data_IF_441511005876
#
_entry.id   IF_441511005876
#
_cell.length_a   1.000
_cell.length_b   1.000
_cell.length_c   1.000
_cell.angle_alpha   90.00
_cell.angle_beta   90.00
_cell.angle_gamma   90.00
#
_symmetry.space_group_name_H-M   'P 1'
#
loop_
_entity.id
_entity.type
_entity.pdbx_description
1 polymer ?
#
# COMPACT_ATOMS: atom_id res chain seq x y z
N UNK A 1 18.88 33.43 50.03
CA UNK A 1 17.99 32.25 50.24
C UNK A 1 18.67 31.02 49.63
N UNK A 2 18.72 29.85 49.98
CA UNK A 2 19.14 28.70 49.72
C UNK A 2 18.15 27.99 48.86
N UNK A 3 18.92 27.33 47.59
CA UNK A 3 18.05 25.40 47.64
C UNK A 3 19.74 25.94 46.75
N UNK A 4 20.56 24.31 47.44
CA UNK A 4 21.29 23.44 47.04
C UNK A 4 20.10 22.20 46.49
N UNK A 5 20.36 21.96 45.27
CA UNK A 5 20.35 21.01 44.57
C UNK A 5 20.91 19.46 44.70
N UNK A 6 20.28 18.54 45.87
CA UNK A 6 21.05 17.29 45.59
C UNK A 6 19.95 16.56 45.90
N UNK A 7 20.16 15.66 44.26
CA UNK A 7 19.88 14.17 44.19
C UNK A 7 20.64 13.12 43.61
N UNK A 8 20.93 12.40 45.25
CA UNK A 8 22.18 11.36 44.92
C UNK A 8 20.91 10.21 45.24
N UNK A 9 21.21 9.31 43.94
CA UNK A 9 20.45 8.07 44.24
C UNK A 9 20.87 7.13 43.11
N UNK A 10 22.41 6.51 43.05
CA UNK A 10 22.89 5.74 42.23
C UNK A 10 22.29 4.14 42.89
N UNK A 11 21.16 3.25 42.49
CA UNK A 11 21.12 2.53 42.74
C UNK A 11 22.12 0.96 42.07
N UNK A 12 22.99 0.68 42.82
CA UNK A 12 23.83 -0.60 42.72
C UNK A 12 23.18 -2.13 42.15
N UNK A 13 22.57 -2.56 40.90
CA UNK A 13 21.50 -3.71 41.43
C UNK A 13 23.06 -4.69 40.95
N UNK A 14 23.84 -5.25 41.85
CA UNK A 14 24.19 -6.45 41.65
C UNK A 14 23.63 -7.60 41.58
N UNK A 15 23.65 -8.45 40.44
CA UNK A 15 23.00 -9.61 40.27
C UNK A 15 24.27 -10.98 39.93
N UNK A 16 23.66 -11.41 40.59
CA UNK A 16 25.04 -12.52 40.97
C UNK A 16 25.29 -13.34 39.78
N UNK A 17 26.42 -13.89 39.41
CA UNK A 17 26.64 -14.50 38.40
C UNK A 17 26.85 -15.86 38.94
N UNK A 18 25.67 -17.13 38.25
CA UNK A 18 25.57 -18.05 38.96
C UNK A 18 26.33 -19.38 37.40
N UNK A 19 27.38 -19.78 38.08
CA UNK A 19 27.84 -20.48 36.58
C UNK A 19 27.39 -22.33 37.13
N UNK A 20 26.44 -22.78 35.69
CA UNK A 20 26.60 -24.28 35.88
C UNK A 20 26.98 -24.68 34.62
N UNK A 21 27.83 -25.26 34.92
CA UNK A 21 28.18 -25.95 33.69
C UNK A 21 27.62 -27.55 33.34
N UNK A 22 27.14 -27.08 31.73
CA UNK A 22 25.76 -28.08 31.37
C UNK A 22 27.23 -29.16 30.39
N UNK A 23 27.69 -30.30 30.77
CA UNK A 23 28.02 -30.98 29.74
C UNK A 23 27.77 -31.02 28.40
N UNK A 24 28.93 -31.31 27.55
CA UNK A 24 28.72 -30.94 25.86
C UNK A 24 28.54 -32.56 25.79
N UNK A 25 26.88 -32.38 25.11
CA UNK A 25 26.77 -33.68 24.03
C UNK A 25 26.28 -33.25 22.62
N UNK A 26 27.28 -33.32 22.22
CA UNK A 26 26.87 -33.40 21.09
C UNK A 26 25.53 -34.18 20.50
N UNK A 27 24.63 -32.92 19.82
CA UNK A 27 23.31 -33.48 18.83
C UNK A 27 23.57 -32.51 18.02
N UNK A 28 24.53 -33.01 16.98
CA UNK A 28 24.70 -32.98 15.51
C UNK A 28 23.71 -33.34 14.69
N UNK A 29 22.92 -32.70 13.68
CA UNK A 29 21.87 -33.60 12.91
C UNK A 29 20.63 -34.08 13.25
N UNK A 30 19.81 -33.21 12.80
CA UNK A 30 18.24 -33.32 13.00
C UNK A 30 17.28 -31.99 13.16
N UNK A 31 17.54 -30.73 12.57
CA UNK A 31 17.05 -29.38 12.80
C UNK A 31 17.18 -28.53 11.71
N UNK A 32 17.85 -29.40 10.51
CA UNK A 32 17.63 -28.64 9.28
C UNK A 32 16.53 -28.74 8.21
N UNK A 33 15.85 -29.67 8.78
CA UNK A 33 14.99 -30.39 7.64
C UNK A 33 13.37 -29.58 7.42
N UNK A 34 13.23 -28.94 8.82
CA UNK A 34 12.13 -28.54 8.94
C UNK A 34 11.58 -26.98 8.97
N UNK A 35 12.72 -26.45 8.52
CA UNK A 35 12.65 -24.90 8.37
C UNK A 35 12.73 -24.53 6.91
N UNK A 36 12.84 -25.20 5.87
CA UNK A 36 12.59 -24.88 4.39
C UNK A 36 11.65 -25.07 4.09
N UNK A 37 9.93 -25.38 4.74
CA UNK A 37 8.95 -25.68 4.39
C UNK A 37 8.32 -24.24 4.55
N UNK A 38 8.35 -23.43 5.81
CA UNK A 38 8.21 -22.23 6.12
C UNK A 38 7.93 -21.42 5.22
N UNK A 39 9.04 -21.03 4.16
CA UNK A 39 9.37 -20.07 3.27
C UNK A 39 9.16 -19.95 1.72
N UNK A 40 8.73 -21.13 1.36
CA UNK A 40 8.24 -21.83 0.30
C UNK A 40 6.56 -21.55 -0.17
N UNK A 41 6.09 -21.74 0.75
CA UNK A 41 4.55 -20.87 0.63
C UNK A 41 4.55 -19.79 1.09
N UNK A 42 4.34 -18.96 -0.18
CA UNK A 42 4.63 -17.83 -0.49
C UNK A 42 3.26 -17.06 0.19
N UNK A 43 3.59 -16.48 1.24
CA UNK A 43 2.68 -15.09 1.99
C UNK A 43 3.07 -14.47 0.57
N UNK A 44 2.58 -14.70 -0.25
CA UNK A 44 2.49 -13.33 -1.37
C UNK A 44 1.40 -12.19 -0.28
N UNK A 45 1.96 -10.92 -0.06
CA UNK A 45 1.19 -10.47 -0.23
C UNK A 45 -0.12 -9.89 -0.96
N UNK A 46 -1.57 -10.53 -0.50
CA UNK A 46 -2.25 -10.17 -1.53
C UNK A 46 -2.45 -9.03 -2.04
N UNK A 47 -1.57 -8.83 -3.29
CA UNK A 47 -1.28 -7.55 -3.82
C UNK A 47 -2.50 -7.12 -4.12
N UNK A 48 -2.54 -6.13 -2.94
CA UNK A 48 -4.03 -5.61 -2.89
C UNK A 48 -4.38 -4.72 -3.81
N UNK A 49 -5.75 -4.98 -4.41
CA UNK A 49 -6.22 -4.51 -5.51
C UNK A 49 -6.63 -3.43 -4.72
N UNK A 50 -5.99 -2.34 -4.39
CA UNK A 50 -5.67 -1.20 -3.70
C UNK A 50 -5.72 0.02 -4.17
N UNK A 51 -7.01 0.81 -4.52
CA UNK A 51 -6.93 1.82 -4.95
C UNK A 51 -6.00 2.68 -6.02
N UNK A 52 -6.46 2.50 -6.91
CA UNK A 52 -5.91 3.52 -8.76
C UNK A 52 -6.04 4.63 -8.12
N UNK A 53 -6.70 5.45 -7.28
CA UNK A 53 -5.94 6.79 -6.60
C UNK A 53 -4.44 7.36 -7.43
N UNK A 54 -4.63 8.48 -8.19
CA UNK A 54 -3.18 8.87 -8.71
C UNK A 54 -3.39 10.36 -8.20
N UNK A 55 -4.25 11.16 -7.63
CA UNK A 55 -4.29 12.43 -7.03
C UNK A 55 -4.29 12.30 -5.93
N UNK A 56 -3.03 13.36 -5.36
CA UNK A 56 -3.18 13.15 -3.43
C UNK A 56 -3.41 15.27 -3.43
N UNK A 57 -3.31 16.00 -4.05
CA UNK A 57 -3.90 16.86 -3.35
C UNK A 57 -5.04 16.99 -3.11
N UNK A 58 -5.61 18.05 -1.75
CA UNK A 58 -6.56 18.04 -0.66
C UNK A 58 -7.06 19.61 -0.27
N UNK A 59 -8.20 19.83 -1.09
CA UNK A 59 -8.05 21.41 -0.51
C UNK A 59 -9.42 21.15 0.37
N UNK A 60 -9.57 22.19 1.76
CA UNK A 60 -10.87 22.11 2.50
C UNK A 60 -10.92 20.23 3.10
N UNK A 61 -9.95 19.78 2.77
CA UNK A 61 -9.47 18.05 3.70
C UNK A 61 -10.56 17.28 2.23
N UNK A 62 -11.11 17.78 1.02
CA UNK A 62 -11.66 17.10 0.17
C UNK A 62 -10.81 16.00 -0.94
N UNK A 63 -10.07 14.85 -0.07
CA UNK A 63 -9.92 13.95 -1.51
C UNK A 63 -10.32 13.12 -2.28
N UNK A 64 -9.51 12.87 -3.04
CA UNK A 64 -10.58 12.11 -4.73
C UNK A 64 -10.83 10.59 -3.64
N UNK A 65 -12.22 10.43 -3.79
CA UNK A 65 -12.32 9.08 -3.58
C UNK A 65 -11.74 7.66 -4.44
N UNK A 66 -11.48 6.23 -3.51
CA UNK A 66 -11.18 5.27 -3.99
C UNK A 66 -11.34 5.08 -5.18
N UNK A 67 -10.41 4.34 -6.33
CA UNK A 67 -10.94 3.86 -7.72
C UNK A 67 -10.48 2.21 -7.45
N UNK A 68 -11.39 1.19 -6.84
CA UNK A 68 -11.44 0.01 -6.28
C UNK A 68 -11.85 -1.03 -7.58
N UNK A 69 -11.66 -2.26 -7.63
CA UNK A 69 -11.90 -3.30 -8.43
C UNK A 69 -13.86 -3.15 -7.93
N UNK A 70 -14.37 -3.64 -9.11
CA UNK A 70 -15.74 -3.88 -8.85
C UNK A 70 -15.99 -5.25 -9.17
N UNK A 71 -17.20 -5.62 -8.53
CA UNK A 71 -17.51 -7.38 -9.01
C UNK A 71 -17.76 -7.40 -10.79
N UNK A 72 -18.02 -6.46 -11.41
CA UNK A 72 -18.68 -6.56 -12.69
C UNK A 72 -17.37 -6.25 -13.74
N UNK A 73 -17.05 -7.88 -14.25
CA UNK A 73 -15.94 -7.52 -14.84
C UNK A 73 -16.25 -7.06 -16.59
N UNK A 74 -17.35 -6.54 -17.06
CA UNK A 74 -17.50 -5.64 -17.91
C UNK A 74 -16.96 -3.91 -17.45
N UNK A 75 -17.55 -3.70 -16.37
CA UNK A 75 -17.32 -2.88 -15.50
C UNK A 75 -16.27 -2.72 -14.45
N UNK A 76 -15.00 -3.08 -14.71
CA UNK A 76 -14.48 -3.56 -13.45
C UNK A 76 -13.77 -2.20 -12.51
N UNK A 77 -14.04 -0.80 -12.74
CA UNK A 77 -13.81 0.63 -11.88
C UNK A 77 -14.77 0.16 -11.27
N UNK A 78 -14.61 0.72 -9.60
CA UNK A 78 -15.57 1.11 -8.86
C UNK A 78 -15.28 2.26 -8.20
N UNK A 79 -16.36 3.22 -8.71
CA UNK A 79 -15.79 4.93 -7.60
C UNK A 79 -17.35 5.32 -6.84
N UNK A 80 -17.32 5.34 -5.87
CA UNK A 80 -18.39 5.58 -4.69
C UNK A 80 -19.85 5.48 -4.79
N UNK A 81 -20.23 4.22 -6.06
CA UNK A 81 -21.19 3.41 -5.73
C UNK A 81 -21.56 3.31 -7.45
N UNK A 82 -20.77 4.06 -8.25
CA UNK A 82 -20.75 3.90 -9.84
C UNK A 82 -19.55 2.87 -10.19
N UNK A 83 -19.78 2.23 -11.43
CA UNK A 83 -18.69 1.43 -12.25
C UNK A 83 -18.54 2.31 -13.40
N UNK A 84 -17.38 1.75 -13.70
CA UNK A 84 -16.63 2.04 -15.31
C UNK A 84 -16.09 1.08 -15.94
N UNK A 85 -16.31 1.24 -17.59
CA UNK A 85 -15.37 0.40 -18.11
C UNK A 85 -14.23 0.44 -18.12
N UNK A 86 -13.75 1.91 -17.77
CA UNK A 86 -12.41 1.95 -18.34
C UNK A 86 -11.80 3.34 -17.00
N UNK A 87 -10.75 3.12 -16.63
CA UNK A 87 -10.00 3.67 -15.41
C UNK A 87 -9.82 5.16 -15.90
N UNK A 88 -9.80 5.48 -16.91
CA UNK A 88 -9.73 7.49 -17.44
C UNK A 88 -11.22 7.81 -16.91
N UNK A 89 -12.89 7.02 -17.83
CA UNK A 89 -13.62 7.40 -16.86
C UNK A 89 -14.11 7.59 -15.34
N UNK A 90 -13.35 6.20 -14.80
CA UNK A 90 -13.17 6.13 -13.21
C UNK A 90 -12.54 7.29 -12.59
N UNK A 91 -11.49 7.83 -12.96
CA UNK A 91 -10.78 8.45 -12.29
C UNK A 91 -11.14 10.42 -12.82
N UNK A 92 -11.62 10.59 -13.96
CA UNK A 92 -12.47 11.42 -14.47
C UNK A 92 -13.52 11.73 -13.04
N UNK A 93 -14.28 10.74 -13.18
CA UNK A 93 -15.03 10.48 -11.92
C UNK A 93 -14.99 11.10 -10.62
N UNK A 94 -14.03 10.54 -10.38
CA UNK A 94 -13.12 10.41 -9.11
C UNK A 94 -12.82 12.26 -8.60
N UNK A 95 -12.15 12.85 -9.92
CA UNK A 95 -11.83 13.73 -9.77
C UNK A 95 -13.24 14.96 -9.43
N UNK A 96 -14.17 14.87 -10.14
CA UNK A 96 -15.37 15.16 -10.08
C UNK A 96 -16.26 15.01 -8.83
N UNK A 97 -16.45 13.82 -8.27
CA UNK A 97 -16.52 13.85 -6.83
C UNK A 97 -15.45 14.44 -5.58
N UNK A 98 -14.47 14.94 -5.93
CA UNK A 98 -13.70 15.59 -5.10
C UNK A 98 -13.97 17.27 -5.14
N UNK A 99 -13.96 17.66 -6.33
CA UNK A 99 -14.33 19.09 -6.61
C UNK A 99 -15.65 19.35 -6.09
N UNK A 100 -16.61 18.64 -6.03
CA UNK A 100 -18.07 18.84 -5.15
C UNK A 100 -17.76 18.49 -3.72
N UNK A 101 -17.36 17.91 -3.28
CA UNK A 101 -16.65 17.64 -1.33
C UNK A 101 -15.78 18.95 -1.11
N UNK A 102 -15.37 19.41 -2.23
CA UNK A 102 -14.63 20.72 -1.89
C UNK A 102 -15.39 21.95 -1.79
N UNK A 103 -16.01 21.93 -3.06
CA UNK A 103 -16.97 23.07 -3.06
C UNK A 103 -18.40 22.84 -1.82
N UNK A 104 -18.42 21.47 -0.98
CA UNK A 104 -19.55 21.71 -0.03
C UNK A 104 -19.18 22.29 0.81
N UNK A 105 -17.44 21.51 1.64
CA UNK A 105 -16.64 22.11 2.76
C UNK A 105 -16.11 23.71 2.38
N UNK A 106 -16.66 24.41 1.25
CA UNK A 106 -16.12 25.75 0.89
C UNK A 106 -17.65 26.37 1.43
N UNK A 107 -19.03 26.11 0.89
CA UNK A 107 -19.89 26.91 1.32
C UNK A 107 -20.69 26.00 3.07
N UNK A 108 -20.22 25.34 3.22
CA UNK A 108 -20.27 24.87 4.77
C UNK A 108 -19.51 25.92 5.63
N UNK A 109 -18.65 25.68 5.19
CA UNK A 109 -17.29 26.42 6.26
C UNK A 109 -16.51 27.90 5.56
N UNK A 110 -17.21 28.98 6.08
CA UNK A 110 -16.60 29.88 6.57
C UNK A 110 -15.07 30.84 5.58
N UNK A 111 -14.88 30.28 4.51
CA UNK A 111 -13.63 30.88 3.64
C UNK A 111 -12.27 30.92 4.08
N UNK A 112 -12.38 29.34 4.02
CA UNK A 112 -10.58 29.10 4.19
C UNK A 112 -9.82 28.95 2.52
N UNK A 113 -10.79 28.73 1.77
CA UNK A 113 -10.58 28.34 0.15
C UNK A 113 -12.08 28.85 -0.96
N UNK A 114 -12.32 29.25 -1.87
CA UNK A 114 -13.00 29.24 -2.57
C UNK A 114 -14.07 28.25 -3.62
N UNK A 115 -14.87 28.16 -4.01
CA UNK A 115 -15.49 27.04 -4.88
C UNK A 115 -14.50 27.30 -6.43
N UNK A 116 -13.60 28.52 -6.89
CA UNK A 116 -12.88 28.80 -8.16
C UNK A 116 -11.43 27.99 -7.75
N UNK A 117 -11.17 27.42 -5.83
CA UNK A 117 -10.23 26.85 -5.86
C UNK A 117 -10.02 25.62 -6.53
N UNK A 118 -11.49 24.90 -5.78
CA UNK A 118 -11.96 23.23 -5.93
C UNK A 118 -12.08 23.27 -7.15
N UNK A 119 -12.36 24.03 -8.35
CA UNK A 119 -12.43 24.04 -9.72
C UNK A 119 -11.09 23.88 -10.73
N UNK A 120 -10.09 24.96 -10.15
CA UNK A 120 -8.48 24.77 -10.19
C UNK A 120 -8.34 23.48 -9.37
N UNK A 121 -8.25 22.83 -8.80
CA UNK A 121 -8.14 21.47 -8.28
C UNK A 121 -8.21 20.41 -8.77
N UNK A 122 -9.82 20.48 -9.81
CA UNK A 122 -10.52 19.87 -10.58
C UNK A 122 -9.52 19.40 -12.16
N UNK A 123 -9.27 20.65 -12.12
CA UNK A 123 -8.18 21.08 -13.79
C UNK A 123 -7.24 20.14 -13.45
N UNK A 124 -6.39 19.89 -12.33
CA UNK A 124 -5.09 19.68 -12.11
C UNK A 124 -4.91 17.41 -11.99
N UNK A 125 -6.02 17.46 -11.17
CA UNK A 125 -6.65 16.32 -10.87
C UNK A 125 -6.69 15.88 -12.40
N UNK A 126 -7.59 16.08 -13.25
CA UNK A 126 -7.83 15.39 -14.77
C UNK A 126 -6.70 15.69 -15.60
N UNK A 127 -6.00 16.73 -15.47
CA UNK A 127 -5.04 17.01 -16.41
C UNK A 127 -3.40 15.73 -15.86
N UNK A 128 -3.67 15.11 -14.31
CA UNK A 128 -2.68 13.97 -13.82
C UNK A 128 -3.06 12.95 -14.27
N UNK A 129 -4.81 12.59 -14.52
CA UNK A 129 -5.22 11.43 -15.21
C UNK A 129 -3.94 10.64 -16.02
N UNK A 130 -3.16 11.08 -17.17
CA UNK A 130 -2.96 10.47 -18.17
C UNK A 130 -1.00 10.44 -17.81
N UNK A 131 -1.13 10.49 -16.35
CA UNK A 131 0.46 10.56 -15.80
C UNK A 131 0.52 9.52 -14.39
N UNK A 132 -1.14 8.76 -14.77
CA UNK A 132 -1.56 7.86 -13.80
C UNK A 132 -0.58 6.53 -13.84
N UNK A 133 0.28 5.58 -12.99
CA UNK A 133 1.32 4.58 -12.65
C UNK A 133 0.88 3.34 -13.12
N UNK A 134 -0.50 3.05 -12.58
CA UNK A 134 -1.22 2.16 -12.43
C UNK A 134 -2.94 2.62 -12.98
N UNK A 135 -3.17 2.01 -14.24
CA UNK A 135 -4.18 2.03 -14.83
C UNK A 135 -5.26 0.56 -14.63
N UNK A 136 -5.31 -0.12 -14.10
CA UNK A 136 -5.52 -1.24 -14.48
C UNK A 136 -5.75 -2.42 -13.09
N UNK A 137 -6.22 -3.36 -12.82
CA UNK A 137 -5.97 -4.20 -11.63
C UNK A 137 -5.37 -5.60 -11.75
N UNK A 138 -4.82 -5.71 -13.15
CA UNK A 138 -3.97 -6.67 -13.78
C UNK A 138 -2.51 -6.48 -13.25
N UNK A 139 -2.55 -6.60 -11.85
CA UNK A 139 -0.68 -6.65 -11.24
C UNK A 139 -0.48 -7.78 -10.61
N UNK A 140 -0.46 -8.53 -11.40
CA UNK A 140 0.31 -9.92 -11.56
C UNK A 140 0.18 -10.77 -12.91
N UNK A 141 1.24 -10.24 -13.47
CA UNK A 141 1.90 -11.03 -14.24
C UNK A 141 1.48 -12.66 -13.24
N UNK A 142 1.12 -13.82 -13.50
CA UNK A 142 1.11 -14.65 -13.21
C UNK A 142 2.29 -15.07 -13.36
N UNK A 143 3.29 -15.48 -12.58
CA UNK A 143 4.68 -16.30 -13.02
C UNK A 143 3.94 -17.23 -14.31
N UNK A 144 4.27 -17.05 -15.08
CA UNK A 144 4.73 -17.73 -16.14
C UNK A 144 5.85 -18.63 -15.64
N UNK A 145 5.49 -19.69 -15.26
CA UNK A 145 6.13 -21.06 -15.15
C UNK A 145 7.15 -20.84 -16.58
N UNK A 146 8.16 -20.13 -16.88
CA UNK A 146 8.58 -20.15 -17.67
C UNK A 146 9.93 -20.97 -16.66
N UNK A 147 9.31 -22.17 -16.75
CA UNK A 147 10.39 -23.72 -16.34
C UNK A 147 11.12 -23.41 -16.73
N UNK A 148 12.55 -23.09 -16.32
CA UNK A 148 14.24 -22.75 -16.04
C UNK A 148 14.71 -23.95 -15.99
N UNK A 149 13.78 -25.20 -16.55
CA UNK A 149 14.47 -26.34 -16.81
C UNK A 149 14.34 -26.17 -18.67
N UNK A 150 15.90 -26.43 -18.50
CA UNK A 150 16.25 -26.50 -20.23
C UNK A 150 15.90 -27.44 -20.80
N UNK A 151 14.17 -28.10 -21.07
CA UNK A 151 14.23 -28.65 -22.33
C UNK A 151 13.39 -27.93 -23.41
N UNK A 152 14.41 -27.45 -23.76
CA UNK A 152 13.79 -26.99 -24.63
C UNK A 152 14.58 -27.10 -26.11
N UNK A 153 14.46 -28.26 -26.50
CA UNK A 153 15.01 -29.21 -27.43
C UNK A 153 13.77 -29.96 -28.47
N UNK A 154 13.10 -28.24 -28.85
CA UNK A 154 12.57 -28.78 -29.83
C UNK A 154 12.21 -27.70 -30.69
N UNK A 155 13.50 -27.61 -31.34
CA UNK A 155 13.81 -26.67 -32.28
C UNK A 155 13.13 -27.64 -33.88
N UNK A 156 12.56 -27.56 -34.61
CA UNK A 156 11.56 -27.49 -36.01
C UNK A 156 12.71 -27.29 -36.66
N UNK A 157 13.10 -28.63 -37.55
CA UNK A 157 14.18 -28.59 -38.49
C UNK A 157 15.07 -29.33 -38.84
N UNK A 158 15.45 -30.26 -39.12
CA UNK A 158 15.38 -31.23 -40.32
C UNK A 158 14.45 -32.21 -40.20
#
# INVERSE_FOLDING_TARGET
MLSRFRWTSIIAVALAVMSTAVLSMDIHEGLHEEMHFGWQMGLRARQSAQNLQFFGESIGGASAPAITQSDNPDRPFFVEGDTFPDFKTAADRACDLQKNNCAEAANNGGGAHEVRDCDQQNDRCKASIPQATRTSFEDDPQPALVSSDANFDYFCDT
#
